data_IF_394459444781
#
_entry.id   IF_394459444781
#
_cell.length_a   1.000
_cell.length_b   1.000
_cell.length_c   1.000
_cell.angle_alpha   90.00
_cell.angle_beta   90.00
_cell.angle_gamma   90.00
#
_symmetry.space_group_name_H-M   'P 1'
#
loop_
_entity.id
_entity.type
_entity.pdbx_description
1 polymer ?
#
# COMPACT_ATOMS: atom_id res chain seq x y z
N UNK A 1 -24.12 -26.24 18.89
CA UNK A 1 -23.42 -24.76 18.23
C UNK A 1 -24.58 -23.23 18.55
N UNK A 2 -25.89 -23.31 18.42
CA UNK A 2 -26.92 -22.04 18.58
C UNK A 2 -26.63 -22.12 20.12
N UNK A 3 -26.23 -22.37 21.30
CA UNK A 3 -26.57 -21.91 22.56
C UNK A 3 -24.91 -21.03 22.87
N UNK A 4 -23.98 -21.50 22.12
CA UNK A 4 -22.34 -20.94 22.05
C UNK A 4 -22.62 -19.53 21.54
N UNK A 5 -23.64 -19.36 20.63
CA UNK A 5 -24.24 -18.44 19.58
C UNK A 5 -24.60 -17.30 20.33
N UNK A 6 -25.66 -17.74 21.52
CA UNK A 6 -26.48 -16.95 22.08
C UNK A 6 -25.63 -16.21 23.21
N UNK A 7 -24.88 -17.31 24.14
CA UNK A 7 -24.47 -16.87 24.86
C UNK A 7 -22.82 -15.64 24.70
N UNK A 8 -22.74 -15.69 23.43
CA UNK A 8 -21.93 -14.53 22.70
C UNK A 8 -22.78 -13.18 22.98
N UNK A 9 -23.81 -13.20 22.01
CA UNK A 9 -24.84 -12.35 21.90
C UNK A 9 -25.15 -11.67 23.24
N UNK A 10 -25.47 -12.73 24.49
CA UNK A 10 -26.01 -11.89 25.87
C UNK A 10 -24.93 -11.24 26.79
N UNK A 11 -23.53 -11.24 26.39
CA UNK A 11 -22.65 -11.06 27.35
C UNK A 11 -22.30 -9.73 26.73
N UNK A 12 -22.92 -8.95 25.33
CA UNK A 12 -22.32 -7.81 25.02
C UNK A 12 -23.86 -7.03 25.31
N UNK A 13 -24.32 -7.56 25.64
CA UNK A 13 -25.66 -6.36 26.42
C UNK A 13 -25.09 -5.67 27.39
N UNK A 14 -24.35 -5.78 28.45
CA UNK A 14 -24.25 -5.47 29.59
C UNK A 14 -22.95 -4.75 29.62
N UNK A 15 -22.07 -4.88 29.03
CA UNK A 15 -21.30 -3.57 29.14
C UNK A 15 -21.41 -2.31 28.82
N UNK A 16 -22.56 -1.40 28.76
CA UNK A 16 -22.69 -0.21 28.40
C UNK A 16 -22.58 1.07 29.13
N UNK A 17 -22.74 0.57 30.35
CA UNK A 17 -22.34 1.19 31.84
C UNK A 17 -21.21 1.35 32.43
N UNK A 18 -19.93 0.74 31.97
CA UNK A 18 -18.83 1.25 32.57
C UNK A 18 -18.03 1.10 31.81
N UNK A 19 -17.13 2.58 32.17
CA UNK A 19 -15.83 3.62 31.46
C UNK A 19 -15.11 2.27 31.02
N UNK A 20 -14.91 2.08 29.18
CA UNK A 20 -14.01 1.21 28.99
C UNK A 20 -12.27 1.23 29.41
N UNK A 21 -11.72 0.44 29.90
CA UNK A 21 -10.31 0.77 30.08
C UNK A 21 -9.29 0.47 28.82
N UNK A 22 -9.19 0.77 27.88
CA UNK A 22 -8.42 0.73 26.64
C UNK A 22 -7.20 0.48 27.30
N UNK A 23 -6.42 -0.61 27.00
CA UNK A 23 -5.02 -0.79 27.25
C UNK A 23 -4.02 -0.37 26.14
N UNK A 24 -4.07 -0.66 24.94
CA UNK A 24 -3.86 -1.00 23.74
C UNK A 24 -4.35 -0.46 22.29
N UNK A 25 -4.32 0.22 21.43
CA UNK A 25 -4.53 0.47 20.18
C UNK A 25 -3.65 0.32 19.01
N UNK A 26 -4.31 -0.69 17.71
CA UNK A 26 -3.69 -0.06 17.18
C UNK A 26 -4.80 -0.07 15.27
N UNK A 27 -4.37 1.21 14.85
CA UNK A 27 -4.71 1.77 13.74
C UNK A 27 -4.16 1.65 12.07
N UNK A 28 -5.02 0.96 11.17
CA UNK A 28 -4.22 1.33 10.40
C UNK A 28 -5.07 1.97 9.25
N UNK A 29 -4.47 2.47 8.68
CA UNK A 29 -5.50 3.58 7.61
C UNK A 29 -5.11 3.73 6.32
N UNK A 30 -5.86 4.05 5.23
CA UNK A 30 -5.45 4.65 3.73
C UNK A 30 -5.56 6.15 3.72
N UNK A 31 -4.63 6.23 3.18
CA UNK A 31 -3.98 7.77 2.83
C UNK A 31 -5.16 8.76 2.34
N UNK A 32 -5.52 9.76 2.53
CA UNK A 32 -6.42 10.84 2.17
C UNK A 32 -6.45 11.01 0.31
N UNK A 33 -7.69 11.67 -0.08
CA UNK A 33 -7.65 12.00 -1.24
C UNK A 33 -5.98 12.34 -1.54
N UNK A 34 -5.61 12.11 -3.01
CA UNK A 34 -4.71 12.24 -3.76
C UNK A 34 -4.92 12.36 -5.32
N UNK A 35 -3.65 12.96 -6.09
CA UNK A 35 -3.95 13.08 -7.89
C UNK A 35 -3.74 11.55 -8.05
N UNK A 36 -4.51 11.45 -9.24
CA UNK A 36 -4.45 10.01 -9.99
C UNK A 36 -2.92 9.16 -9.94
N UNK A 37 -3.45 7.99 -10.27
CA UNK A 37 -1.79 7.32 -10.80
C UNK A 37 -1.73 7.21 -12.15
N UNK A 38 -2.03 7.66 -13.00
CA UNK A 38 -1.68 8.44 -14.72
C UNK A 38 -1.95 9.31 -15.12
N UNK A 39 -1.10 10.35 -15.55
CA UNK A 39 -1.83 11.12 -16.43
C UNK A 39 -2.78 11.09 -17.45
N UNK A 40 -4.07 11.49 -16.94
CA UNK A 40 -4.82 11.30 -17.67
C UNK A 40 -4.57 11.81 -19.20
N UNK A 41 -5.16 11.10 -20.23
CA UNK A 41 -4.79 11.28 -21.69
C UNK A 41 -5.67 13.03 -21.53
N UNK A 42 -4.97 13.24 -22.51
CA UNK A 42 -4.83 14.40 -22.85
C UNK A 42 -6.43 15.45 -22.90
N UNK A 43 -7.24 14.12 -23.32
CA UNK A 43 -8.65 14.76 -23.36
C UNK A 43 -9.41 14.44 -22.02
N UNK A 44 -8.88 14.13 -20.59
CA UNK A 44 -9.44 14.14 -19.48
C UNK A 44 -8.51 16.34 -19.03
N UNK A 45 -7.57 15.84 -19.00
CA UNK A 45 -7.18 17.46 -18.70
C UNK A 45 -8.00 18.21 -19.69
N UNK A 46 -8.41 18.70 -20.74
CA UNK A 46 -9.30 18.89 -21.80
C UNK A 46 -10.34 19.01 -20.41
N UNK A 47 -11.17 18.02 -20.46
CA UNK A 47 -12.56 18.09 -20.07
C UNK A 47 -13.02 18.47 -18.32
N UNK A 48 -11.56 18.52 -17.96
CA UNK A 48 -11.47 19.21 -16.20
C UNK A 48 -10.96 20.75 -16.42
N UNK A 49 -10.26 20.94 -17.06
CA UNK A 49 -9.38 22.35 -17.31
C UNK A 49 -8.46 22.64 -16.04
N UNK A 50 -7.78 21.51 -15.30
CA UNK A 50 -7.17 22.05 -14.27
C UNK A 50 -5.57 20.98 -14.16
N UNK A 51 -4.81 20.91 -14.09
CA UNK A 51 -3.68 19.88 -13.36
C UNK A 51 -3.58 19.69 -12.02
N UNK A 52 -2.85 18.55 -11.80
CA UNK A 52 -2.23 18.25 -10.75
C UNK A 52 -0.63 18.32 -10.69
N UNK A 53 -0.80 18.67 -9.15
CA UNK A 53 0.53 19.02 -8.67
C UNK A 53 0.85 17.64 -8.51
N UNK A 54 1.73 17.16 -9.29
CA UNK A 54 2.49 15.65 -9.63
C UNK A 54 1.47 14.85 -9.57
N UNK A 55 1.88 13.30 -9.92
CA UNK A 55 1.05 12.02 -10.01
C UNK A 55 1.53 11.21 -8.13
N UNK A 56 0.26 10.87 -8.13
CA UNK A 56 -0.43 10.10 -6.79
C UNK A 56 0.08 10.79 -5.52
N UNK A 57 0.20 12.12 -5.22
CA UNK A 57 0.42 13.10 -4.61
C UNK A 57 -0.79 13.47 -3.50
N UNK A 58 -0.48 13.46 -2.47
CA UNK A 58 -1.71 13.58 -1.52
C UNK A 58 -2.07 15.25 -1.63
N UNK A 59 -3.52 15.16 -1.77
CA UNK A 59 -4.20 16.92 -2.27
C UNK A 59 -4.59 17.82 -0.67
N UNK A 60 -4.94 18.96 -0.89
CA UNK A 60 -4.77 19.37 0.26
C UNK A 60 -6.29 19.44 1.05
N UNK A 61 -7.32 18.64 0.28
CA UNK A 61 -8.63 18.12 0.76
C UNK A 61 -7.94 16.67 1.62
N UNK A 62 -7.39 15.65 1.26
CA UNK A 62 -6.43 14.53 1.24
C UNK A 62 -5.88 15.13 2.77
N UNK A 63 -4.68 16.08 3.26
CA UNK A 63 -4.36 16.49 3.64
C UNK A 63 -5.31 16.74 4.89
N UNK A 64 -6.82 17.60 4.43
CA UNK A 64 -7.54 17.59 5.74
C UNK A 64 -8.50 16.81 5.74
N UNK A 65 -8.79 15.87 5.82
CA UNK A 65 -9.25 14.55 5.52
C UNK A 65 -8.85 13.63 6.87
N UNK A 66 -7.32 13.95 6.64
CA UNK A 66 -6.29 13.64 7.48
C UNK A 66 -6.53 14.29 8.93
N UNK A 67 -6.39 15.68 9.49
CA UNK A 67 -6.57 16.44 9.90
C UNK A 67 -7.51 16.25 10.95
N UNK A 68 -8.64 15.63 10.47
CA UNK A 68 -10.18 15.86 10.74
C UNK A 68 -10.17 14.48 11.59
N UNK A 69 -9.46 13.30 10.98
CA UNK A 69 -9.16 12.07 11.73
C UNK A 69 -8.31 12.29 12.91
N UNK A 70 -6.80 12.52 12.74
CA UNK A 70 -5.85 13.01 13.64
C UNK A 70 -6.87 13.78 14.96
N UNK A 71 -8.16 14.70 14.46
CA UNK A 71 -8.91 15.34 15.63
C UNK A 71 -9.99 14.06 16.20
N UNK A 72 -10.51 13.19 16.02
CA UNK A 72 -11.27 12.06 16.40
C UNK A 72 -10.77 11.02 17.31
N UNK A 73 -9.29 10.89 16.52
CA UNK A 73 -8.14 10.20 17.48
C UNK A 73 -7.78 10.90 18.65
N UNK A 74 -7.68 12.13 18.69
CA UNK A 74 -7.36 12.80 19.68
C UNK A 74 -8.62 12.73 20.61
N UNK A 75 -9.96 13.17 20.42
CA UNK A 75 -10.69 12.83 21.42
C UNK A 75 -11.04 12.03 22.19
N UNK A 76 -10.85 10.03 21.28
CA UNK A 76 -11.40 9.14 21.59
C UNK A 76 -9.77 8.92 22.62
N UNK A 77 -8.41 9.10 21.99
CA UNK A 77 -7.43 8.39 22.80
C UNK A 77 -6.65 9.48 23.56
N UNK A 78 -6.75 10.71 23.63
CA UNK A 78 -6.24 11.72 24.87
C UNK A 78 -7.50 12.17 25.24
N UNK A 79 -8.33 12.68 24.95
CA UNK A 79 -10.08 13.86 25.98
C UNK A 79 -10.55 12.59 26.83
N UNK A 80 -11.16 11.35 25.89
CA UNK A 80 -12.42 10.82 26.40
C UNK A 80 -11.65 9.53 27.48
N UNK A 81 -10.36 8.37 26.45
CA UNK A 81 -9.78 7.03 27.14
C UNK A 81 -9.04 7.40 28.04
N UNK A 82 -8.09 8.70 27.69
CA UNK A 82 -6.82 8.98 28.51
C UNK A 82 -5.97 7.82 28.51
N UNK A 83 -5.84 7.07 26.92
CA UNK A 83 -5.02 6.09 26.70
C UNK A 83 -4.02 6.67 26.33
N UNK A 84 -2.88 7.88 26.08
CA UNK A 84 -2.19 8.52 25.86
C UNK A 84 -2.11 10.05 26.60
N UNK A 85 -1.24 10.64 26.44
CA UNK A 85 -0.83 11.94 27.03
C UNK A 85 -1.45 12.96 25.84
N UNK A 86 -1.53 14.40 27.00
CA UNK A 86 -1.81 15.25 25.76
C UNK A 86 -0.21 15.55 25.20
N UNK A 87 0.54 15.72 25.65
CA UNK A 87 1.67 16.08 25.09
C UNK A 87 2.63 14.60 24.68
N UNK A 88 3.53 14.84 23.78
CA UNK A 88 3.93 13.83 23.01
C UNK A 88 4.74 13.20 24.05
N UNK A 89 4.78 11.47 24.00
CA UNK A 89 5.37 10.48 24.77
C UNK A 89 5.95 9.75 23.58
N UNK A 90 7.23 9.54 23.64
CA UNK A 90 7.93 8.37 22.48
C UNK A 90 7.90 6.87 22.95
N UNK A 91 7.11 6.98 24.58
CA UNK A 91 6.97 5.52 25.00
C UNK A 91 5.50 4.94 24.67
N UNK A 92 4.13 6.22 24.66
CA UNK A 92 3.16 5.78 24.53
C UNK A 92 2.57 5.47 22.98
N UNK A 93 3.52 6.26 22.25
CA UNK A 93 2.75 6.37 20.12
C UNK A 93 3.94 5.91 20.10
N UNK A 94 3.57 4.82 18.61
CA UNK A 94 4.60 4.96 17.49
C UNK A 94 3.79 4.78 16.32
N UNK A 95 4.30 5.54 15.34
CA UNK A 95 3.70 5.82 14.32
C UNK A 95 4.94 5.45 12.82
N UNK A 96 3.76 4.71 12.09
CA UNK A 96 4.64 4.01 11.33
C UNK A 96 4.04 4.68 9.66
N UNK A 97 4.64 4.31 8.88
CA UNK A 97 4.06 4.51 7.65
C UNK A 97 4.70 3.78 6.37
N UNK A 98 3.88 3.67 5.50
CA UNK A 98 4.94 2.65 4.16
C UNK A 98 5.52 4.18 3.81
N UNK A 99 6.71 3.73 2.50
CA UNK A 99 7.61 4.97 1.95
C UNK A 99 6.81 5.16 0.93
N UNK A 100 5.72 6.70 1.12
CA UNK A 100 5.17 7.36 -0.20
C UNK A 100 4.27 8.93 0.22
N UNK A 101 5.15 9.38 -0.34
CA UNK A 101 4.67 10.81 -0.06
C UNK A 101 3.93 10.60 0.42
N UNK A 102 2.35 10.57 0.05
CA UNK A 102 1.14 10.82 0.62
C UNK A 102 0.85 9.46 1.92
N UNK A 103 1.40 8.78 2.31
CA UNK A 103 1.14 8.09 3.25
C UNK A 103 1.74 8.96 4.50
N UNK A 104 2.95 9.37 4.23
CA UNK A 104 4.11 10.04 5.26
C UNK A 104 3.16 11.57 5.36
N UNK A 105 2.76 12.09 4.23
CA UNK A 105 1.92 13.20 4.89
C UNK A 105 0.98 13.11 5.48
N UNK A 106 0.27 12.22 5.48
CA UNK A 106 -1.71 11.68 6.11
C UNK A 106 -1.02 11.49 7.37
N UNK A 107 0.03 10.49 7.55
CA UNK A 107 0.61 10.46 8.90
C UNK A 107 0.71 12.09 9.97
N UNK A 108 1.94 12.60 8.94
CA UNK A 108 1.66 14.06 9.43
C UNK A 108 0.76 14.83 9.66
N UNK A 109 -0.33 14.74 9.41
CA UNK A 109 -1.23 15.28 9.22
C UNK A 109 -2.85 14.77 10.49
N UNK A 110 -2.38 13.79 10.53
CA UNK A 110 -3.20 13.35 12.22
C UNK A 110 -2.25 13.49 12.98
N UNK A 111 -1.40 13.15 12.86
CA UNK A 111 0.27 13.93 13.86
C UNK A 111 -0.34 15.06 14.56
N UNK A 112 -0.38 16.08 13.66
CA UNK A 112 -0.44 17.44 13.97
C UNK A 112 -2.31 17.50 14.14
N UNK A 113 -3.08 17.00 14.56
CA UNK A 113 -4.54 17.38 15.08
C UNK A 113 -4.42 16.54 16.23
N UNK A 114 -3.58 15.27 15.92
CA UNK A 114 -3.83 14.83 17.71
C UNK A 114 -2.96 15.49 18.66
N UNK A 115 -1.93 16.28 18.66
CA UNK A 115 -1.22 16.60 19.53
C UNK A 115 -1.29 18.84 19.27
N UNK A 116 -2.28 18.77 18.45
CA UNK A 116 -2.28 20.17 18.25
C UNK A 116 -2.00 21.33 19.71
N UNK A 117 -1.52 22.22 19.57
CA UNK A 117 -1.62 23.27 20.41
C UNK A 117 -0.43 22.75 21.18
N UNK A 118 -0.13 21.66 20.98
CA UNK A 118 0.67 21.10 22.33
C UNK A 118 2.48 21.55 22.40
N UNK A 119 2.82 22.39 21.49
CA UNK A 119 4.12 22.60 21.82
C UNK A 119 4.96 22.88 22.73
N UNK A 120 6.05 22.71 22.91
CA UNK A 120 7.26 22.53 23.97
C UNK A 120 8.07 23.76 24.55
N UNK A 121 7.12 24.76 25.93
CA UNK A 121 7.58 26.16 25.93
C UNK A 121 9.25 25.79 26.24
N UNK A 122 10.17 26.75 26.32
CA UNK A 122 11.33 27.05 26.66
C UNK A 122 11.23 28.02 27.15
N UNK A 123 12.08 27.39 28.48
CA UNK A 123 12.66 28.82 29.21
C UNK A 123 13.82 30.13 28.58
N UNK A 124 14.18 30.96 29.58
CA UNK A 124 14.95 32.08 28.99
C UNK A 124 16.42 31.54 28.22
N UNK A 125 16.97 30.75 29.19
CA UNK A 125 18.10 29.72 29.26
C UNK A 125 18.45 29.16 27.86
N UNK A 126 17.28 27.96 27.83
CA UNK A 126 16.98 27.12 27.01
C UNK A 126 16.87 27.95 25.08
N UNK A 127 16.33 29.22 25.42
CA UNK A 127 16.17 30.06 24.20
C UNK A 127 17.46 30.19 23.66
N UNK A 128 18.53 31.23 24.77
CA UNK A 128 19.92 31.48 24.40
C UNK A 128 20.60 29.80 23.77
N UNK A 129 20.31 28.99 24.34
CA UNK A 129 21.12 27.90 23.71
C UNK A 129 20.71 26.95 22.47
N UNK A 130 19.08 27.48 22.06
CA UNK A 130 18.62 27.53 20.63
C UNK A 130 19.18 27.61 19.46
N UNK A 131 20.33 28.43 19.68
CA UNK A 131 21.13 28.69 18.34
C UNK A 131 21.82 27.66 17.29
N UNK A 132 21.78 27.16 16.27
CA UNK A 132 22.84 26.83 15.48
C UNK A 132 24.15 26.86 15.89
N UNK A 133 25.63 26.07 16.13
CA UNK A 133 26.99 27.01 16.06
C UNK A 133 26.71 27.35 14.61
N UNK A 134 27.87 28.73 14.82
CA UNK A 134 28.25 29.61 14.04
C UNK A 134 27.47 30.65 13.40
N UNK A 135 26.32 30.74 13.98
CA UNK A 135 25.56 32.22 13.65
C UNK A 135 25.89 33.65 13.75
N UNK A 136 25.49 34.31 12.90
CA UNK A 136 25.88 35.65 13.00
C UNK A 136 24.74 35.97 13.66
N UNK A 137 25.16 37.35 14.68
CA UNK A 137 23.91 37.95 14.95
C UNK A 137 22.40 38.56 14.17
N UNK A 138 22.92 38.60 12.91
CA UNK A 138 21.46 38.71 12.05
C UNK A 138 20.39 37.96 12.02
N UNK A 139 20.66 37.06 12.33
CA UNK A 139 19.34 36.12 12.78
C UNK A 139 18.88 35.88 13.87
N UNK A 140 18.70 36.88 14.87
CA UNK A 140 18.44 36.70 15.94
C UNK A 140 17.37 37.97 15.38
N UNK A 141 16.97 38.43 14.44
CA UNK A 141 15.52 39.24 14.37
C UNK A 141 14.27 38.03 13.97
N UNK A 142 14.60 37.10 13.47
CA UNK A 142 13.66 35.88 13.20
C UNK A 142 13.28 35.16 14.19
N UNK A 143 14.01 35.11 15.63
CA UNK A 143 13.65 34.63 16.84
C UNK A 143 12.56 35.28 17.63
N UNK A 144 11.85 36.13 17.31
CA UNK A 144 11.03 36.80 17.75
C UNK A 144 9.18 36.60 17.04
N UNK A 145 9.30 35.82 16.20
CA UNK A 145 8.31 34.90 16.05
C UNK A 145 8.65 33.63 16.52
N UNK A 146 9.18 33.14 16.76
CA UNK A 146 8.82 31.95 17.57
C UNK A 146 8.69 31.65 19.20
N UNK A 147 8.72 32.97 19.90
CA UNK A 147 8.30 33.51 21.35
C UNK A 147 9.03 32.57 22.12
N UNK A 148 7.99 31.78 23.23
CA UNK A 148 8.97 30.97 23.82
C UNK A 148 9.04 29.87 23.90
N UNK A 149 7.79 28.70 22.66
CA UNK A 149 8.09 27.74 22.00
C UNK A 149 9.05 27.21 21.33
N UNK A 150 9.11 25.98 21.18
CA UNK A 150 10.60 25.24 20.43
C UNK A 150 9.92 25.33 19.24
N UNK A 151 8.93 25.91 18.06
CA UNK A 151 8.48 25.51 17.02
C UNK A 151 7.49 26.67 17.05
N UNK A 152 7.22 27.05 15.53
CA UNK A 152 5.92 28.32 15.65
C UNK A 152 4.58 27.42 15.69
N UNK A 153 4.03 28.07 15.69
CA UNK A 153 2.36 27.59 16.49
C UNK A 153 2.01 26.97 17.17
N UNK A 154 3.09 26.70 17.83
CA UNK A 154 3.50 25.26 19.10
C UNK A 154 3.05 23.92 18.47
N UNK A 155 3.81 23.61 17.18
CA UNK A 155 4.06 22.41 17.05
C UNK A 155 4.80 21.45 17.55
N UNK A 156 4.36 20.34 17.62
CA UNK A 156 4.78 18.91 18.50
C UNK A 156 5.16 18.39 17.48
N UNK A 157 6.15 17.69 17.22
CA UNK A 157 7.63 16.67 16.11
C UNK A 157 7.15 15.65 16.72
N UNK A 158 6.38 14.83 16.02
CA UNK A 158 6.23 13.25 16.25
C UNK A 158 7.33 12.61 14.95
N UNK A 159 7.59 11.52 16.02
CA UNK A 159 8.47 10.55 14.59
C UNK A 159 7.80 9.74 13.93
N UNK A 160 7.48 10.04 12.27
CA UNK A 160 7.09 8.76 11.63
C UNK A 160 8.47 7.80 11.08
N UNK A 161 7.55 6.71 11.55
CA UNK A 161 8.91 5.36 10.95
C UNK A 161 8.38 5.59 9.65
N UNK A 162 9.44 4.53 9.30
CA UNK A 162 9.68 3.98 7.45
C UNK A 162 9.87 2.73 7.83
N UNK A 163 9.07 1.62 6.70
CA UNK A 163 9.99 0.47 6.78
C UNK A 163 10.37 0.75 5.09
N UNK A 164 11.91 0.37 5.09
CA UNK A 164 12.22 -0.03 3.70
C UNK A 164 11.91 -1.13 3.17
N UNK A 165 11.13 -0.75 1.87
CA UNK A 165 10.63 -1.77 0.30
C UNK A 165 11.14 -3.11 0.45
N UNK A 166 12.13 -3.63 1.41
CA UNK A 166 13.64 -4.86 1.64
C UNK A 166 12.91 -5.29 2.90
N UNK A 167 12.25 -5.08 3.60
CA UNK A 167 11.95 -5.64 4.90
C UNK A 167 10.64 -6.55 4.62
N UNK A 168 10.60 -7.47 4.75
CA UNK A 168 9.55 -8.18 4.45
C UNK A 168 8.51 -8.40 5.96
N UNK A 169 8.79 -7.73 6.69
CA UNK A 169 8.26 -8.39 8.25
C UNK A 169 7.21 -7.52 8.16
N UNK A 170 6.57 -6.73 7.44
CA UNK A 170 5.23 -5.27 7.81
C UNK A 170 4.88 -5.24 6.00
N UNK A 171 5.62 -5.91 5.09
CA UNK A 171 5.52 -4.73 3.55
C UNK A 171 5.09 -5.53 3.00
N UNK A 172 4.58 -6.49 2.68
CA UNK A 172 3.44 -6.89 1.55
C UNK A 172 3.08 -6.31 0.28
N UNK A 173 3.20 -4.90 0.59
CA UNK A 173 2.79 -3.42 -0.08
C UNK A 173 3.83 -3.53 -1.47
N UNK A 174 4.90 -4.33 -1.88
CA UNK A 174 5.53 -4.48 -3.16
C UNK A 174 4.94 -5.63 -3.18
N UNK A 175 3.41 -5.47 -3.47
CA UNK A 175 2.59 -7.11 -4.45
C UNK A 175 3.83 -7.29 -5.90
N UNK A 176 4.34 -6.46 -6.33
CA UNK A 176 5.16 -6.79 -7.72
C UNK A 176 6.39 -7.55 -7.12
N UNK A 177 6.60 -8.12 -5.94
CA UNK A 177 7.96 -8.53 -5.50
C UNK A 177 7.39 -9.80 -4.92
N UNK A 178 6.22 -10.14 -4.93
CA UNK A 178 5.55 -11.70 -4.14
C UNK A 178 4.82 -12.59 -5.87
N UNK A 179 5.24 -13.44 -5.69
CA UNK A 179 4.41 -14.02 -7.15
C UNK A 179 2.75 -14.43 -6.49
N UNK A 180 2.99 -15.19 -5.38
CA UNK A 180 1.76 -15.65 -4.82
C UNK A 180 0.66 -14.33 -5.22
N UNK A 181 1.21 -13.15 -4.57
CA UNK A 181 0.60 -11.78 -4.84
C UNK A 181 -0.05 -11.73 -6.63
N UNK A 182 1.33 -11.60 -7.34
CA UNK A 182 0.46 -11.01 -8.67
C UNK A 182 0.07 -12.72 -9.20
N UNK A 183 0.03 -13.15 -9.10
CA UNK A 183 -0.92 -14.49 -9.62
C UNK A 183 -2.14 -14.45 -9.16
N UNK A 184 -2.69 -13.93 -7.79
CA UNK A 184 -3.46 -14.23 -7.30
C UNK A 184 -4.52 -12.47 -7.28
N UNK A 185 -3.96 -11.59 -8.21
CA UNK A 185 -4.29 -10.84 -8.88
C UNK A 185 -4.79 -11.14 -9.97
N UNK A 186 -3.32 -11.68 -10.89
CA UNK A 186 -3.62 -12.21 -12.54
C UNK A 186 -5.22 -12.60 -12.44
N UNK A 187 -5.54 -13.42 -11.56
CA UNK A 187 -6.54 -14.82 -11.46
C UNK A 187 -8.01 -14.13 -10.92
N UNK A 188 -7.60 -12.61 -10.42
CA UNK A 188 -8.62 -12.28 -9.70
C UNK A 188 -9.20 -11.10 -11.51
N UNK A 189 -8.27 -10.78 -12.01
CA UNK A 189 -8.58 -10.00 -13.65
C UNK A 189 -9.27 -10.76 -14.61
N UNK A 190 -9.07 -12.32 -14.22
CA UNK A 190 -9.53 -12.87 -15.35
C UNK A 190 -11.29 -13.32 -14.57
N UNK A 191 -11.54 -13.20 -13.72
CA UNK A 191 -12.71 -13.64 -13.09
C UNK A 191 -14.09 -12.90 -13.96
N UNK A 192 -14.66 -13.58 -13.96
CA UNK A 192 -16.35 -13.40 -14.78
C UNK A 192 -16.70 -12.12 -14.22
N UNK A 193 -16.92 -11.80 -12.54
CA UNK A 193 -17.66 -10.61 -12.14
C UNK A 193 -16.74 -9.50 -12.76
N UNK A 194 -15.46 -9.48 -12.61
CA UNK A 194 -14.19 -8.53 -13.40
C UNK A 194 -14.96 -8.25 -14.66
N UNK A 195 -15.24 -9.27 -15.45
CA UNK A 195 -15.27 -9.42 -16.78
C UNK A 195 -16.90 -8.89 -17.06
N UNK A 196 -17.57 -9.51 -16.29
CA UNK A 196 -19.02 -8.46 -16.78
C UNK A 196 -19.39 -7.08 -16.04
N UNK A 197 -18.07 -6.94 -15.05
CA UNK A 197 -18.22 -5.16 -14.60
C UNK A 197 -17.27 -4.33 -15.35
N UNK A 198 -16.59 -4.81 -16.42
CA UNK A 198 -16.06 -4.38 -17.82
C UNK A 198 -17.00 -4.29 -18.37
N UNK A 199 -17.66 -5.23 -19.04
CA UNK A 199 -18.74 -5.00 -20.05
C UNK A 199 -19.58 -4.20 -19.68
N UNK A 200 -20.25 -4.07 -18.97
CA UNK A 200 -21.56 -3.06 -18.01
C UNK A 200 -20.97 -1.72 -17.75
N UNK A 201 -19.56 -1.45 -18.05
CA UNK A 201 -18.81 0.01 -17.55
C UNK A 201 -18.53 0.04 -18.94
N UNK A 202 -18.45 -0.14 -20.17
CA UNK A 202 -18.19 -0.08 -21.46
C UNK A 202 -19.69 0.09 -21.94
N UNK A 203 -20.53 -0.40 -21.79
CA UNK A 203 -21.50 -0.44 -22.64
C UNK A 203 -22.54 0.91 -22.32
N UNK A 204 -22.25 0.96 -20.62
CA UNK A 204 -23.26 2.42 -20.13
C UNK A 204 -22.32 3.69 -20.54
N UNK A 205 -20.65 3.72 -20.09
CA UNK A 205 -19.85 4.73 -20.26
C UNK A 205 -18.83 5.23 -21.31
N UNK A 206 -18.37 3.29 -21.90
CA UNK A 206 -17.40 3.95 -22.75
C UNK A 206 -17.86 5.01 -23.75
N UNK A 207 -18.80 4.58 -24.65
CA UNK A 207 -18.91 5.46 -25.70
C UNK A 207 -18.83 6.95 -25.18
N UNK A 208 -19.47 7.58 -24.19
CA UNK A 208 -19.37 8.57 -23.55
C UNK A 208 -18.27 9.42 -22.82
N UNK A 209 -17.45 8.28 -22.41
CA UNK A 209 -16.21 8.49 -21.76
C UNK A 209 -15.12 8.96 -23.43
N UNK A 210 -15.15 8.07 -24.52
CA UNK A 210 -14.22 8.20 -25.53
C UNK A 210 -14.78 9.70 -26.12
N UNK A 211 -15.68 9.99 -26.48
CA UNK A 211 -16.33 11.14 -26.83
C UNK A 211 -15.87 12.51 -26.33
N UNK A 212 -15.83 12.18 -25.02
CA UNK A 212 -15.31 13.52 -24.06
C UNK A 212 -13.50 13.52 -24.01
N UNK A 213 -13.09 12.26 -23.91
CA UNK A 213 -11.63 12.12 -24.01
C UNK A 213 -10.75 13.12 -25.49
N UNK A 214 -11.79 12.89 -26.56
CA UNK A 214 -11.61 13.18 -28.08
C UNK A 214 -10.63 11.71 -28.57
N UNK A 215 -10.68 10.88 -28.24
CA UNK A 215 -9.92 9.69 -29.05
C UNK A 215 -10.87 9.45 -29.93
N UNK A 216 -10.53 9.25 -31.40
CA UNK A 216 -11.15 8.49 -32.31
C UNK A 216 -10.97 6.93 -32.45
N UNK A 217 -11.96 6.45 -31.58
CA UNK A 217 -12.39 5.13 -31.47
C UNK A 217 -13.45 4.95 -31.64
N UNK A 218 -13.96 4.17 -32.79
CA UNK A 218 -14.90 3.38 -33.39
C UNK A 218 -15.59 2.47 -32.41
N UNK A 219 -17.19 2.79 -31.99
CA UNK A 219 -17.99 1.90 -31.03
C UNK A 219 -17.50 0.34 -31.41
N UNK A 220 -17.09 -0.16 -32.77
CA UNK A 220 -16.82 -1.47 -32.40
C UNK A 220 -15.28 -2.23 -31.88
N UNK A 221 -14.55 -0.92 -31.76
CA UNK A 221 -13.56 -1.13 -31.09
C UNK A 221 -13.16 -0.97 -29.67
N UNK A 222 -14.24 -0.53 -28.72
CA UNK A 222 -14.71 0.08 -27.60
C UNK A 222 -14.17 -1.24 -26.47
N UNK A 223 -14.15 -2.13 -27.14
CA UNK A 223 -13.83 -3.53 -26.06
C UNK A 223 -12.39 -3.77 -25.64
N UNK A 224 -11.46 -3.46 -27.10
CA UNK A 224 -10.44 -3.84 -27.46
C UNK A 224 -9.76 -2.33 -26.76
N UNK A 225 -10.11 -1.06 -27.02
CA UNK A 225 -9.55 -0.05 -25.92
C UNK A 225 -9.82 -0.57 -24.58
N UNK A 226 -11.09 -0.40 -23.93
CA UNK A 226 -11.19 -0.55 -22.91
C UNK A 226 -10.83 -1.92 -22.23
N UNK A 227 -9.50 -2.12 -21.97
CA UNK A 227 -9.17 -3.12 -21.49
C UNK A 227 -8.69 -2.83 -19.46
N UNK A 228 -8.36 -4.09 -19.08
CA UNK A 228 -8.55 -4.21 -17.30
C UNK A 228 -8.29 -2.97 -17.06
N UNK A 229 -6.98 -2.66 -17.21
CA UNK A 229 -6.10 -1.71 -16.68
C UNK A 229 -6.57 -0.40 -17.30
N UNK A 230 -7.01 -0.07 -18.24
CA UNK A 230 -7.65 1.48 -18.86
C UNK A 230 -8.90 1.24 -17.91
N UNK A 231 -9.60 0.55 -17.98
CA UNK A 231 -10.78 0.49 -16.72
C UNK A 231 -10.59 1.28 -15.68
N UNK A 232 -9.68 0.14 -14.85
CA UNK A 232 -8.69 0.96 -13.40
C UNK A 232 -8.54 1.92 -13.90
N UNK A 233 -7.54 2.61 -14.78
CA UNK A 233 -6.48 3.95 -14.54
C UNK A 233 -7.72 5.06 -14.42
N UNK A 234 -8.85 4.93 -15.51
CA UNK A 234 -10.10 5.81 -15.63
C UNK A 234 -11.51 5.84 -14.43
N UNK A 235 -11.36 4.73 -13.80
CA UNK A 235 -11.74 4.48 -12.27
C UNK A 235 -10.99 4.92 -11.00
N UNK A 236 -9.90 4.88 -11.32
CA UNK A 236 -8.88 5.73 -10.49
C UNK A 236 -9.07 7.48 -10.74
N UNK A 237 -8.89 7.62 -11.38
CA UNK A 237 -9.01 9.00 -11.89
C UNK A 237 -10.62 10.01 -11.51
N UNK A 238 -11.47 9.33 -12.01
CA UNK A 238 -12.80 10.02 -11.26
C UNK A 238 -13.60 9.60 -9.97
N UNK A 239 -12.44 8.48 -9.17
CA UNK A 239 -12.29 8.49 -7.74
C UNK A 239 -11.85 10.06 -6.98
N UNK A 240 -10.09 10.07 -7.76
CA UNK A 240 -9.46 11.29 -7.39
C UNK A 240 -10.42 12.29 -8.03
N UNK A 241 -10.80 12.66 -8.82
CA UNK A 241 -11.56 13.94 -9.16
C UNK A 241 -13.01 14.27 -8.35
N UNK A 242 -13.79 13.35 -8.02
CA UNK A 242 -14.94 13.45 -6.80
C UNK A 242 -14.50 13.87 -5.58
N UNK A 243 -13.35 13.07 -5.39
CA UNK A 243 -12.58 12.99 -3.53
C UNK A 243 -12.08 14.06 -3.55
N UNK A 244 -11.41 15.07 -4.62
CA UNK A 244 -10.88 16.32 -4.22
C UNK A 244 -12.13 17.34 -4.38
N UNK A 245 -12.95 17.41 -4.55
CA UNK A 245 -14.51 18.08 -4.98
C UNK A 245 -14.85 18.69 -5.79
N UNK A 246 -14.08 18.36 -7.26
CA UNK A 246 -13.70 18.91 -8.25
C UNK A 246 -15.25 19.27 -9.52
N UNK A 247 -15.03 19.71 -9.79
CA UNK A 247 -16.96 19.61 -10.53
C UNK A 247 -16.93 18.73 -11.78
N UNK A 248 -18.01 18.12 -11.60
CA UNK A 248 -18.05 16.66 -12.10
C UNK A 248 -19.54 16.57 -13.10
N UNK A 249 -20.00 17.62 -13.33
CA UNK A 249 -21.29 18.17 -14.16
C UNK A 249 -21.65 17.71 -15.08
N UNK A 250 -20.31 17.38 -16.04
CA UNK A 250 -20.40 16.83 -17.44
C UNK A 250 -20.60 15.40 -17.60
N UNK A 251 -20.26 14.97 -16.29
CA UNK A 251 -20.56 13.71 -16.22
C UNK A 251 -22.24 13.07 -15.99
N UNK A 252 -22.55 14.10 -15.59
CA UNK A 252 -24.08 14.02 -15.73
C UNK A 252 -24.91 14.71 -14.32
N UNK A 253 -25.94 14.79 -13.94
CA UNK A 253 -26.47 15.30 -12.75
C UNK A 253 -25.57 14.47 -11.65
N UNK A 254 -26.42 14.88 -10.18
CA UNK A 254 -25.61 14.33 -8.78
C UNK A 254 -25.85 12.68 -8.54
N UNK A 255 -27.34 12.26 -8.64
CA UNK A 255 -27.13 11.17 -8.73
C UNK A 255 -26.71 9.92 -9.38
N UNK A 256 -26.42 10.70 -10.83
CA UNK A 256 -25.69 10.06 -12.06
C UNK A 256 -24.10 9.65 -11.64
N UNK A 257 -23.46 10.71 -11.49
CA UNK A 257 -21.90 11.32 -10.22
C UNK A 257 -21.67 10.09 -9.49
N UNK A 258 -22.83 10.51 -8.50
CA UNK A 258 -22.91 9.23 -7.23
C UNK A 258 -23.27 7.74 -7.32
N UNK A 259 -23.58 7.28 -8.48
CA UNK A 259 -24.04 5.98 -8.62
C UNK A 259 -22.65 5.65 -9.98
N UNK A 260 -21.95 6.47 -10.19
CA UNK A 260 -20.55 6.41 -11.09
C UNK A 260 -19.50 6.13 -10.43
N UNK A 261 -19.27 6.93 -9.12
CA UNK A 261 -18.40 6.92 -8.11
C UNK A 261 -18.22 5.65 -7.30
N UNK A 262 -20.10 5.08 -6.63
CA UNK A 262 -20.07 3.98 -6.21
C UNK A 262 -19.55 2.87 -7.15
N UNK A 263 -20.06 2.84 -8.23
CA UNK A 263 -19.84 1.60 -9.26
C UNK A 263 -18.05 1.10 -9.62
N UNK A 264 -17.61 3.07 -9.44
CA UNK A 264 -16.03 2.89 -9.31
C UNK A 264 -15.45 2.02 -8.07
N UNK A 265 -16.29 2.73 -6.80
CA UNK A 265 -15.40 1.50 -5.84
C UNK A 265 -15.42 0.13 -5.84
N UNK A 266 -17.03 -0.17 -5.95
CA UNK A 266 -17.53 -1.18 -6.58
C UNK A 266 -16.61 -2.27 -7.42
N UNK A 267 -15.85 -2.23 -8.37
CA UNK A 267 -15.19 -2.40 -9.02
C UNK A 267 -13.89 -2.74 -8.06
N UNK A 268 -13.21 -1.62 -7.67
CA UNK A 268 -12.04 -1.65 -6.95
C UNK A 268 -12.23 -2.73 -5.31
N UNK A 269 -13.27 -2.80 -5.00
CA UNK A 269 -13.61 -4.28 -4.13
C UNK A 269 -13.88 -5.17 -4.66
N UNK A 270 -14.01 -5.20 -5.90
CA UNK A 270 -14.01 -6.71 -6.24
C UNK A 270 -12.96 -7.08 -6.86
N UNK A 271 -11.94 -6.41 -7.31
CA UNK A 271 -10.97 -6.39 -7.89
C UNK A 271 -9.89 -6.93 -6.71
N UNK A 272 -9.36 -6.02 -5.14
CA UNK A 272 -9.32 -6.72 -4.09
C UNK A 272 -9.43 -7.50 -2.79
N UNK A 273 -10.96 -7.35 -3.26
CA UNK A 273 -11.34 -8.62 -2.01
C UNK A 273 -12.12 -10.24 -2.79
N UNK A 274 -12.50 -9.97 -3.87
CA UNK A 274 -13.11 -10.56 -4.71
C UNK A 274 -14.71 -11.14 -3.81
N UNK A 275 -15.84 -11.83 -4.40
CA UNK A 275 -16.90 -12.07 -4.36
C UNK A 275 -17.03 -13.13 -3.04
N UNK A 276 -16.88 -12.91 -2.06
CA UNK A 276 -17.09 -13.41 -0.88
C UNK A 276 -17.15 -15.03 -0.35
N UNK A 277 -17.71 -15.67 -1.47
CA UNK A 277 -18.16 -16.82 -1.17
C UNK A 277 -17.04 -18.22 -1.36
N UNK A 278 -15.87 -18.20 -2.32
CA UNK A 278 -14.87 -18.91 -2.61
C UNK A 278 -13.44 -18.32 -3.07
N UNK A 279 -13.01 -17.33 -2.22
CA UNK A 279 -11.61 -16.54 -2.68
C UNK A 279 -10.50 -16.92 -1.96
N UNK A 280 -9.41 -16.46 -2.59
CA UNK A 280 -8.23 -16.66 -2.31
C UNK A 280 -7.73 -15.82 -1.51
N UNK A 281 -8.69 -16.29 0.01
CA UNK A 281 -8.17 -15.14 0.86
C UNK A 281 -6.39 -15.30 1.61
N UNK A 282 -5.84 -15.92 0.68
CA UNK A 282 -4.34 -15.81 0.81
C UNK A 282 -3.36 -14.17 0.68
N UNK A 283 -4.03 -13.71 -0.24
CA UNK A 283 -3.36 -12.35 -0.05
C UNK A 283 -3.75 -11.55 1.11
N UNK A 284 -4.72 -11.39 1.93
CA UNK A 284 -4.99 -11.25 3.49
C UNK A 284 -4.06 -11.79 4.44
N UNK A 285 -3.76 -13.29 4.52
CA UNK A 285 -3.72 -14.26 5.32
C UNK A 285 -2.25 -14.57 5.66
N UNK A 286 -1.17 -14.46 4.10
CA UNK A 286 0.53 -14.01 3.77
C UNK A 286 0.65 -12.97 3.92
N UNK A 287 -0.19 -11.59 3.25
CA UNK A 287 0.01 -10.34 3.84
C UNK A 287 0.81 -9.66 5.19
N UNK A 288 -0.63 -10.31 5.63
CA UNK A 288 -0.84 -9.42 7.52
C UNK A 288 -0.58 -10.70 8.33
N UNK A 289 0.05 -11.71 7.86
CA UNK A 289 0.64 -12.43 8.86
C UNK A 289 1.95 -11.73 10.00
N UNK A 290 2.72 -11.03 9.45
CA UNK A 290 3.77 -10.31 10.45
C UNK A 290 3.92 -9.51 11.56
N UNK A 291 1.87 -8.93 10.80
CA UNK A 291 1.34 -7.72 11.32
C UNK A 291 0.62 -8.12 12.69
N UNK A 292 -0.02 -9.57 12.33
CA UNK A 292 -1.06 -9.53 13.29
C UNK A 292 0.10 -10.33 14.66
N UNK A 293 0.54 -11.03 13.83
CA UNK A 293 2.00 -11.29 14.63
C UNK A 293 2.38 -10.41 15.61
N UNK A 294 2.97 -9.09 15.06
CA UNK A 294 3.56 -8.32 15.97
C UNK A 294 2.23 -8.03 16.80
N UNK A 295 0.80 -7.40 16.34
CA UNK A 295 -0.15 -6.97 17.24
C UNK A 295 -0.46 -7.94 18.54
N UNK A 296 -0.62 -9.75 18.06
CA UNK A 296 -0.33 -10.05 19.41
C UNK A 296 0.43 -10.36 20.22
N UNK A 297 2.14 -10.38 19.90
CA UNK A 297 2.87 -9.97 21.10
C UNK A 297 2.95 -8.55 21.43
N UNK A 298 2.60 -7.69 20.71
CA UNK A 298 2.17 -6.22 21.85
C UNK A 298 0.90 -6.28 22.37
N UNK A 299 -0.25 -7.21 22.75
CA UNK A 299 -1.20 -6.94 23.49
C UNK A 299 -0.93 -8.18 24.87
N UNK A 300 0.13 -9.34 24.29
CA UNK A 300 0.47 -10.33 25.29
C UNK A 300 1.52 -9.42 26.05
N UNK A 301 2.35 -8.74 25.83
CA UNK A 301 3.32 -7.88 26.65
C UNK A 301 2.59 -6.47 27.44
N UNK A 302 1.70 -6.15 26.88
CA UNK A 302 0.80 -5.23 27.97
C UNK A 302 -0.24 -5.74 29.16
N UNK A 303 -0.73 -6.86 28.62
CA UNK A 303 -1.24 -7.42 29.51
C UNK A 303 -0.36 -8.27 30.59
N UNK A 304 0.82 -9.02 30.34
CA UNK A 304 1.84 -9.10 31.32
C UNK A 304 2.43 -7.85 32.28
N UNK A 305 2.63 -6.40 31.17
CA UNK A 305 2.85 -5.84 32.23
C UNK A 305 1.69 -5.44 32.81
N UNK A 306 0.33 -5.07 32.93
CA UNK A 306 -0.49 -4.69 33.86
C UNK A 306 -0.62 -6.19 34.74
N UNK A 307 -0.36 -7.31 34.56
CA UNK A 307 0.10 -8.41 35.96
C UNK A 307 0.77 -8.05 37.11
N UNK A 308 2.15 -7.33 36.38
CA UNK A 308 3.42 -7.53 37.18
C UNK A 308 3.85 -6.20 37.46
N UNK A 309 2.75 -5.57 37.72
CA UNK A 309 2.47 -4.04 38.07
C UNK A 309 4.16 -3.12 37.60
N UNK A 310 4.67 -3.48 36.58
CA UNK A 310 6.27 -3.16 36.41
C UNK A 310 5.74 -1.73 35.84
N UNK A 311 7.18 -0.83 36.33
CA UNK A 311 7.22 -0.14 34.72
C UNK A 311 8.07 -0.01 33.72
N UNK A 312 8.47 -1.06 33.92
CA UNK A 312 9.68 -1.13 32.75
C UNK A 312 10.20 -2.38 32.23
N UNK A 313 9.86 -2.79 31.08
CA UNK A 313 10.35 -4.41 30.54
C UNK A 313 11.35 -4.11 29.49
N UNK A 314 12.76 -4.79 29.94
CA UNK A 314 13.54 -4.33 28.74
C UNK A 314 13.96 -3.14 28.77
N UNK A 315 13.90 -2.03 29.18
CA UNK A 315 14.33 -0.65 29.19
C UNK A 315 13.66 0.34 28.22
N UNK A 316 12.46 -0.55 27.39
CA UNK A 316 11.67 0.22 26.22
C UNK A 316 10.37 0.30 27.26
N UNK A 317 9.41 1.45 26.77
CA UNK A 317 8.15 1.17 27.14
C UNK A 317 7.53 0.76 25.99
N UNK A 318 6.32 -0.20 25.66
CA UNK A 318 5.62 -0.81 24.87
C UNK A 318 4.23 0.57 24.49
N UNK A 319 4.04 0.70 23.37
CA UNK A 319 3.13 1.98 23.05
C UNK A 319 2.20 1.77 23.10
N UNK A 320 1.45 2.26 23.26
CA UNK A 320 -0.09 2.02 24.00
C UNK A 320 -0.79 2.72 22.71
N UNK A 321 -0.56 3.40 21.88
CA UNK A 321 -1.23 3.51 20.53
C UNK A 321 -0.69 3.21 19.00
N UNK A 322 -0.40 2.49 18.72
CA UNK A 322 0.20 2.70 16.72
C UNK A 322 -0.72 3.02 16.64
N UNK A 323 -0.47 3.56 15.02
CA UNK A 323 -0.85 4.03 13.87
C UNK A 323 -0.23 3.96 12.74
N UNK A 324 -0.74 3.15 11.85
CA UNK A 324 -0.17 2.36 10.72
C UNK A 324 -0.52 3.55 9.27
N UNK A 325 -0.15 4.19 8.62
CA UNK A 325 -0.09 5.02 7.67
C UNK A 325 -0.24 4.16 6.26
N UNK A 326 -1.11 3.45 5.24
CA UNK A 326 -0.70 2.46 4.49
C UNK A 326 -1.89 3.03 3.06
N UNK A 327 -1.90 1.84 2.35
CA UNK A 327 -2.78 2.25 1.17
C UNK A 327 -4.29 1.54 1.64
N UNK A 328 -5.36 1.61 0.76
CA UNK A 328 -6.19 0.85 0.28
C UNK A 328 -6.25 -1.10 0.07
N UNK A 329 -5.05 -1.65 -0.40
CA UNK A 329 -4.75 -2.59 -0.72
C UNK A 329 -4.22 -3.39 0.81
N UNK A 330 -3.38 -2.02 1.55
CA UNK A 330 -2.85 -2.79 3.05
C UNK A 330 -4.22 -2.95 3.87
N UNK A 331 -4.87 -2.04 3.87
CA UNK A 331 -6.04 -1.53 4.51
C UNK A 331 -7.12 -3.02 4.05
N UNK A 332 -7.24 -3.96 2.88
CA UNK A 332 -8.15 -4.09 2.42
C UNK A 332 -7.07 -5.59 2.56
N UNK A 333 -6.20 -5.87 3.09
CA UNK A 333 -5.73 -7.39 3.07
C UNK A 333 -5.81 -7.41 4.66
N UNK A 334 -5.95 -6.30 5.44
CA UNK A 334 -6.45 -6.66 6.97
C UNK A 334 -8.10 -6.90 7.26
N UNK A 335 -8.81 -6.36 6.35
CA UNK A 335 -10.18 -6.77 6.36
C UNK A 335 -10.19 -8.14 5.92
N UNK A 336 -9.52 -8.66 4.59
CA UNK A 336 -9.60 -10.04 4.48
C UNK A 336 -9.09 -10.69 5.41
N UNK A 337 -7.92 -10.66 6.21
CA UNK A 337 -7.54 -11.56 7.20
C UNK A 337 -8.66 -11.28 8.31
N UNK A 338 -9.37 -10.34 8.79
CA UNK A 338 -10.32 -10.29 9.44
C UNK A 338 -11.03 -11.38 9.39
N UNK A 339 -11.77 -11.27 8.36
CA UNK A 339 -12.79 -11.94 7.49
C UNK A 339 -12.32 -13.35 7.43
N UNK A 340 -11.09 -13.90 7.16
CA UNK A 340 -10.57 -15.33 7.22
C UNK A 340 -10.75 -15.88 8.17
N UNK A 341 -10.54 -15.12 9.65
CA UNK A 341 -10.38 -15.34 10.84
C UNK A 341 -11.94 -15.28 11.49
N UNK A 342 -11.93 -14.62 11.05
CA UNK A 342 -13.78 -14.22 12.36
C UNK A 342 -14.79 -14.08 11.74
N UNK A 343 -15.53 -14.35 10.28
CA UNK A 343 -16.09 -14.45 9.25
C UNK A 343 -16.86 -12.73 9.65
N UNK A 344 -15.73 -11.68 9.41
CA UNK A 344 -16.39 -10.44 9.77
C UNK A 344 -16.89 -9.68 8.66
N UNK A 345 -18.07 -8.59 8.62
CA UNK A 345 -17.80 -8.01 7.25
C UNK A 345 -16.59 -7.45 6.63
N UNK A 346 -16.74 -7.72 5.41
CA UNK A 346 -15.58 -7.18 4.66
C UNK A 346 -15.56 -5.47 4.10
N UNK A 347 -15.07 -4.40 4.07
CA UNK A 347 -15.42 -3.47 4.13
C UNK A 347 -14.37 -2.47 2.99
N UNK A 348 -14.98 -1.94 1.61
CA UNK A 348 -13.94 -1.14 1.08
C UNK A 348 -13.17 -0.22 1.89
N UNK A 349 -12.09 0.16 1.67
CA UNK A 349 -11.35 1.30 2.32
C UNK A 349 -11.44 2.56 1.76
N UNK A 350 -12.51 3.75 1.50
CA UNK A 350 -11.97 4.86 1.04
C UNK A 350 -11.09 5.59 1.52
N UNK A 351 -10.82 6.89 1.03
CA UNK A 351 -9.88 7.67 1.57
C UNK A 351 -9.88 8.09 2.87
N UNK A 352 -8.74 7.93 3.40
CA UNK A 352 -9.07 8.15 4.98
C UNK A 352 -9.58 7.23 5.77
N UNK A 353 -10.37 6.14 4.72
CA UNK A 353 -10.97 4.94 6.23
C UNK A 353 -9.58 4.26 7.17
N UNK A 354 -9.98 3.99 8.12
CA UNK A 354 -9.17 2.94 9.00
C UNK A 354 -9.93 1.65 9.52
N UNK A 355 -9.39 1.29 10.15
CA UNK A 355 -9.76 -0.11 10.87
C UNK A 355 -8.68 -0.15 12.02
N UNK A 356 -9.25 -0.52 13.52
CA UNK A 356 -8.67 -0.32 14.46
C UNK A 356 -9.08 -1.54 15.01
N UNK A 357 -8.36 -2.16 16.20
CA UNK A 357 -8.21 -3.31 17.12
C UNK A 357 -8.09 -2.07 18.48
N UNK A 358 -8.69 -2.78 19.26
CA UNK A 358 -8.36 -2.26 20.60
C UNK A 358 -8.22 -3.16 21.76
N UNK A 359 -7.56 -3.33 22.44
CA UNK A 359 -7.70 -4.09 23.72
C UNK A 359 -8.10 -3.42 24.82
N UNK A 360 -9.25 -3.97 25.27
CA UNK A 360 -9.94 -3.10 26.32
C UNK A 360 -9.69 -4.28 27.80
N UNK A 361 -9.39 -3.37 28.87
CA UNK A 361 -9.77 -4.52 29.68
C UNK A 361 -11.33 -4.13 30.55
N UNK A 362 -11.55 -5.21 30.94
CA UNK A 362 -13.12 -5.38 31.91
C UNK A 362 -12.57 -6.60 33.18
N UNK A 363 -13.04 -6.09 34.24
CA UNK A 363 -13.23 -6.81 35.65
C UNK A 363 -11.43 -5.94 36.06
N UNK A 364 -11.63 -6.61 37.48
CA UNK A 364 -10.22 -6.43 37.92
C UNK A 364 -9.16 -7.42 38.11
N UNK A 365 -9.45 -8.85 37.36
CA UNK A 365 -8.26 -9.20 37.44
C UNK A 365 -7.26 -8.82 36.44
N UNK A 366 -6.24 -10.02 35.62
CA UNK A 366 -5.39 -9.87 35.07
C UNK A 366 -4.85 -10.84 34.44
N UNK A 367 -5.74 -11.94 33.81
CA UNK A 367 -5.65 -13.21 32.96
C UNK A 367 -6.18 -12.54 31.60
N UNK A 368 -5.51 -12.89 30.85
CA UNK A 368 -6.51 -12.87 29.24
C UNK A 368 -7.84 -12.82 29.00
N UNK A 369 -8.62 -13.82 30.25
CA UNK A 369 -10.14 -13.63 29.33
C UNK A 369 -10.70 -12.30 30.13
N UNK A 370 -9.67 -11.72 31.05
CA UNK A 370 -10.11 -10.45 31.40
C UNK A 370 -10.34 -9.34 30.61
N UNK A 371 -9.26 -9.64 29.28
CA UNK A 371 -9.63 -8.71 28.00
C UNK A 371 -10.68 -8.56 26.55
N UNK A 372 -11.01 -8.17 26.31
CA UNK A 372 -11.72 -8.18 24.65
C UNK A 372 -10.84 -7.51 23.89
N UNK A 373 -10.99 -7.51 22.80
CA UNK A 373 -10.56 -6.78 21.35
C UNK A 373 -11.78 -7.01 20.78
N UNK A 374 -12.10 -5.36 20.98
CA UNK A 374 -13.18 -4.34 20.14
C UNK A 374 -12.22 -4.38 18.61
N UNK A 375 -13.19 -4.91 17.21
CA UNK A 375 -12.81 -4.50 16.09
C UNK A 375 -13.51 -3.14 15.53
N UNK A 376 -13.27 -1.98 14.93
CA UNK A 376 -13.44 -0.93 14.26
C UNK A 376 -13.15 -1.22 12.97
N UNK A 377 -14.58 -0.20 11.78
CA UNK A 377 -14.11 -0.06 11.03
C UNK A 377 -14.71 1.06 10.86
N UNK A 378 -14.15 2.47 10.26
CA UNK A 378 -14.62 3.96 10.31
C UNK A 378 -15.50 4.48 11.42
N UNK A 379 -15.12 3.95 12.99
CA UNK A 379 -15.66 4.10 13.79
C UNK A 379 -17.02 3.55 13.75
N UNK A 380 -17.43 2.13 12.98
CA UNK A 380 -18.43 1.21 13.36
C UNK A 380 -17.50 0.54 13.96
N UNK A 381 -18.73 -0.27 14.95
CA UNK A 381 -18.10 -1.69 15.59
C UNK A 381 -18.65 -2.53 15.06
N UNK A 382 -17.51 -3.49 14.41
CA UNK A 382 -17.71 -4.33 14.03
C UNK A 382 -18.08 -5.79 14.92
N UNK A 383 -17.03 -6.39 15.85
CA UNK A 383 -16.84 -7.21 16.85
C UNK A 383 -16.10 -6.95 17.97
N UNK A 384 -16.57 -7.39 18.72
CA UNK A 384 -15.39 -7.32 20.24
C UNK A 384 -15.59 -9.07 20.32
N UNK A 385 -14.25 -9.60 20.38
CA UNK A 385 -13.52 -10.94 20.66
C UNK A 385 -13.17 -11.24 22.13
N UNK A 386 -13.41 -12.04 23.08
CA UNK A 386 -12.54 -12.47 24.48
C UNK A 386 -11.27 -12.69 23.83
N UNK A 387 -10.13 -11.88 24.50
CA UNK A 387 -8.47 -11.87 23.89
C UNK A 387 -8.09 -13.20 23.70
N UNK A 388 -8.34 -14.48 24.59
CA UNK A 388 -7.88 -15.56 24.49
C UNK A 388 -8.52 -16.26 23.27
N UNK A 389 -9.30 -16.34 23.26
CA UNK A 389 -10.37 -17.01 21.67
C UNK A 389 -9.72 -16.10 20.59
N UNK A 390 -9.59 -14.54 20.44
CA UNK A 390 -8.54 -13.95 19.60
C UNK A 390 -7.40 -14.51 19.21
N UNK A 391 -6.43 -14.40 19.73
CA UNK A 391 -5.10 -14.89 19.53
C UNK A 391 -5.17 -16.14 19.37
N UNK A 392 -5.70 -16.87 19.96
CA UNK A 392 -5.30 -18.58 19.33
C UNK A 392 -6.37 -18.73 18.03
N UNK A 393 -7.25 -17.90 17.86
CA UNK A 393 -7.98 -17.85 16.15
C UNK A 393 -7.04 -17.24 15.09
N UNK A 394 -6.35 -16.15 15.64
CA UNK A 394 -5.03 -15.37 15.02
C UNK A 394 -3.92 -16.36 14.79
N UNK A 395 -3.71 -16.97 15.84
CA UNK A 395 -2.47 -17.80 15.94
C UNK A 395 -2.81 -19.27 14.96
N UNK A 396 -3.76 -19.54 15.35
CA UNK A 396 -4.18 -20.92 13.81
C UNK A 396 -4.23 -20.48 12.56
N UNK A 397 -4.08 -19.12 12.22
CA UNK A 397 -3.79 -18.64 10.90
C UNK A 397 -3.00 -18.37 10.38
N UNK A 398 -1.56 -18.15 11.13
CA UNK A 398 -0.55 -16.84 11.08
C UNK A 398 0.30 -17.91 10.04
N UNK A 399 0.87 -17.51 9.36
CA UNK A 399 2.05 -17.66 8.63
C UNK A 399 3.05 -17.72 9.06
N UNK A 400 4.10 -18.27 9.09
CA UNK A 400 5.77 -18.37 9.83
C UNK A 400 6.49 -17.99 8.63
N UNK A 401 7.72 -17.12 8.61
CA UNK A 401 8.59 -16.68 7.58
C UNK A 401 8.99 -17.57 6.27
N UNK A 402 8.92 -18.83 6.27
CA UNK A 402 9.13 -20.09 5.34
C UNK A 402 8.56 -20.27 4.73
N UNK A 403 6.92 -20.08 5.14
CA UNK A 403 5.99 -20.41 4.31
C UNK A 403 5.42 -18.85 3.60
N UNK A 404 5.40 -17.39 4.03
CA UNK A 404 5.75 -16.55 3.34
C UNK A 404 6.87 -16.46 2.36
N UNK A 405 7.72 -16.76 2.27
CA UNK A 405 9.21 -16.69 1.57
C UNK A 405 8.50 -17.84 0.47
N UNK A 406 8.34 -19.21 0.64
CA UNK A 406 8.00 -19.92 -0.54
C UNK A 406 6.65 -19.48 -1.27
N UNK A 407 5.47 -18.69 -0.91
CA UNK A 407 4.55 -18.29 -1.35
C UNK A 407 5.21 -17.10 -2.18
N UNK A 408 6.13 -16.22 -1.78
CA UNK A 408 6.65 -15.26 -2.62
C UNK A 408 7.38 -15.50 -3.32
N UNK A 409 8.47 -16.60 -3.24
CA UNK A 409 9.58 -16.70 -4.26
C UNK A 409 9.66 -17.57 -5.36
N UNK A 410 8.46 -18.88 -5.68
CA UNK A 410 8.08 -19.61 -6.47
C UNK A 410 8.97 -19.44 -7.57
N UNK A 411 8.55 -18.04 -8.02
CA UNK A 411 8.89 -17.93 -9.36
C UNK A 411 10.16 -17.52 -9.60
N UNK A 412 11.19 -17.16 -9.14
CA UNK A 412 12.65 -16.68 -8.68
C UNK A 412 13.28 -17.78 -9.41
N UNK A 413 13.14 -19.25 -8.99
CA UNK A 413 13.39 -20.64 -9.49
C UNK A 413 13.33 -20.73 -10.96
N UNK A 414 12.06 -20.51 -11.27
CA UNK A 414 11.76 -20.41 -12.77
C UNK A 414 11.93 -19.96 -13.62
N UNK A 415 12.51 -18.62 -12.93
CA UNK A 415 13.03 -17.32 -13.98
C UNK A 415 14.25 -17.46 -13.86
N UNK A 416 14.89 -18.11 -13.15
CA UNK A 416 16.30 -18.48 -12.82
C UNK A 416 16.97 -19.88 -13.83
N UNK A 417 15.99 -20.43 -13.99
CA UNK A 417 16.03 -21.59 -15.17
C UNK A 417 15.73 -21.01 -16.40
N UNK A 418 15.02 -19.99 -16.88
CA UNK A 418 14.56 -19.55 -18.07
C UNK A 418 15.77 -18.36 -18.38
N UNK A 419 16.37 -18.18 -17.33
CA UNK A 419 17.75 -16.61 -17.83
C UNK A 419 18.63 -18.09 -18.33
N UNK A 420 18.86 -18.91 -17.45
CA UNK A 420 19.99 -19.89 -17.87
C UNK A 420 19.65 -20.45 -19.36
N UNK A 421 18.71 -21.04 -19.53
CA UNK A 421 18.27 -21.73 -20.50
C UNK A 421 18.66 -20.13 -21.98
N UNK A 422 18.08 -18.78 -21.66
CA UNK A 422 18.56 -18.07 -22.52
C UNK A 422 19.82 -17.42 -22.67
N UNK A 423 20.76 -18.06 -21.34
CA UNK A 423 21.85 -17.83 -21.85
C UNK A 423 22.87 -18.57 -22.41
N UNK A 424 22.24 -20.00 -21.94
CA UNK A 424 22.64 -21.03 -23.12
C UNK A 424 22.03 -20.91 -24.61
N UNK A 425 21.18 -20.53 -24.78
CA UNK A 425 21.00 -20.48 -26.21
C UNK A 425 21.57 -19.10 -26.83
N UNK A 426 22.01 -18.29 -25.85
CA UNK A 426 22.72 -16.67 -26.53
C UNK A 426 24.07 -17.32 -26.86
N UNK A 427 24.50 -17.99 -25.71
CA UNK A 427 25.91 -19.15 -26.07
C UNK A 427 26.14 -20.14 -27.20
N UNK A 428 25.27 -20.62 -27.12
CA UNK A 428 25.19 -21.42 -28.77
C UNK A 428 24.63 -20.39 -30.26
N UNK A 429 24.54 -19.10 -29.93
CA UNK A 429 24.11 -18.69 -30.92
C UNK A 429 24.99 -17.51 -31.37
N UNK A 430 26.35 -17.53 -30.62
CA UNK A 430 27.62 -16.78 -30.55
C UNK A 430 28.43 -17.79 -31.15
N UNK A 431 28.35 -18.87 -30.78
CA UNK A 431 28.92 -19.94 -30.91
C UNK A 431 28.93 -20.25 -32.64
N UNK A 432 27.57 -20.80 -32.99
CA UNK A 432 27.00 -20.74 -34.65
C UNK A 432 27.49 -19.77 -35.60
N UNK A 433 27.33 -18.22 -34.51
CA UNK A 433 28.21 -17.07 -35.57
C UNK A 433 29.33 -16.91 -36.13
N UNK A 434 30.48 -17.33 -34.97
CA UNK A 434 31.52 -17.92 -34.58
C UNK A 434 32.13 -18.47 -35.53
N UNK A 435 31.36 -19.34 -35.60
CA UNK A 435 31.65 -21.28 -36.84
C UNK A 435 31.94 -20.87 -38.24
N UNK A 436 30.10 -19.95 -38.66
CA UNK A 436 29.86 -19.59 -39.80
C UNK A 436 30.88 -18.38 -40.46
N UNK A 437 31.36 -17.36 -39.33
CA UNK A 437 32.48 -16.54 -39.77
C UNK A 437 33.42 -16.82 -40.69
N UNK A 438 34.47 -18.15 -39.40
CA UNK A 438 35.37 -18.92 -39.86
C UNK A 438 35.29 -19.77 -40.86
N UNK A 439 34.16 -20.61 -41.67
CA UNK A 439 33.58 -20.93 -42.94
C UNK A 439 33.74 -20.30 -43.89
N UNK A 440 33.21 -18.64 -43.68
CA UNK A 440 33.76 -17.76 -44.84
C UNK A 440 35.12 -17.23 -44.89
N UNK A 441 35.38 -16.94 -44.19
CA UNK A 441 37.03 -16.97 -44.19
C UNK A 441 37.89 -17.82 -45.24
N UNK A 442 37.20 -18.92 -44.86
CA UNK A 442 37.97 -20.24 -45.64
C UNK A 442 37.59 -20.67 -46.71
N UNK A 443 36.33 -20.26 -46.85
CA UNK A 443 36.10 -20.11 -48.54
C UNK A 443 36.47 -18.88 -49.09
N UNK A 444 36.88 -18.25 -48.74
CA UNK A 444 37.51 -16.79 -49.04
C UNK A 444 38.89 -17.12 -49.76
N UNK A 445 39.68 -18.25 -48.45
CA UNK A 445 41.10 -18.15 -48.73
C UNK A 445 40.96 -19.77 -50.15
N UNK A 446 40.02 -20.26 -49.89
CA UNK A 446 39.79 -21.43 -50.78
C UNK A 446 39.73 -20.71 -52.75
N UNK A 447 39.13 -19.85 -52.40
CA UNK A 447 38.66 -18.51 -54.10
C UNK A 447 40.23 -18.04 -53.95
N UNK A 448 40.91 -17.75 -53.26
CA UNK A 448 42.51 -16.64 -53.65
C UNK A 448 42.71 -17.65 -54.02
N UNK A 449 42.87 -18.98 -53.61
CA UNK A 449 44.01 -19.89 -53.68
C UNK A 449 44.02 -20.46 -55.39
N UNK A 450 42.56 -20.50 -55.79
CA UNK A 450 41.77 -21.26 -56.83
C UNK A 450 42.14 -19.94 -58.06
N UNK A 451 41.75 -18.72 -57.57
CA UNK A 451 42.29 -17.33 -58.34
C UNK A 451 43.71 -17.49 -58.98
N UNK A 452 44.73 -18.00 -57.71
CA UNK A 452 46.45 -17.88 -58.23
C UNK A 452 46.24 -19.25 -58.97
N UNK A 453 46.26 -20.26 -58.58
CA UNK A 453 46.22 -21.10 -59.94
C UNK A 453 45.86 -20.83 -61.11
N UNK A 454 44.63 -20.66 -61.41
CA UNK A 454 44.36 -20.44 -62.56
C UNK A 454 45.51 -18.70 -63.36
N UNK A 455 45.22 -18.58 -62.58
CA UNK A 455 46.12 -16.82 -62.91
C UNK A 455 47.69 -17.91 -63.75
N UNK A 456 48.60 -18.67 -63.14
CA UNK A 456 49.44 -19.26 -63.31
C UNK A 456 49.28 -20.16 -64.34
N UNK A 457 48.42 -20.77 -64.48
CA UNK A 457 47.87 -21.28 -65.79
C UNK A 457 47.70 -20.72 -66.94
N UNK A 458 47.05 -19.87 -66.72
CA UNK A 458 46.91 -18.61 -68.22
C UNK A 458 48.16 -17.77 -68.54
N UNK A 459 49.67 -17.41 -67.71
CA UNK A 459 50.76 -17.34 -67.32
C UNK A 459 51.43 -17.93 -68.14
N UNK A 460 51.44 -19.53 -67.79
CA UNK A 460 51.80 -20.79 -68.71
C UNK A 460 52.34 -20.76 -70.09
N UNK A 461 50.35 -20.94 -70.34
CA UNK A 461 50.20 -20.66 -71.52
C UNK A 461 50.41 -19.65 -72.48
N UNK A 462 51.17 -18.33 -72.11
CA UNK A 462 51.47 -17.69 -72.86
C UNK A 462 52.99 -17.46 -73.50
N UNK A 463 53.78 -18.35 -72.78
CA UNK A 463 55.17 -19.19 -73.13
C UNK A 463 55.63 -20.15 -73.46
N UNK A 464 54.84 -20.09 -74.97
CA UNK A 464 55.04 -21.03 -76.05
C UNK A 464 56.00 -20.76 -76.39
N UNK A 465 57.19 -21.71 -77.56
CA UNK A 465 58.13 -20.97 -78.08
C UNK A 465 57.49 -20.72 -79.40
N UNK A 466 58.21 -19.61 -80.01
CA UNK A 466 58.00 -18.92 -81.53
C UNK A 466 59.54 -19.93 -81.74
N UNK A 467 58.73 -21.10 -82.76
CA UNK A 467 59.61 -21.89 -83.50
C UNK A 467 59.41 -21.17 -84.74
N UNK A 468 60.65 -20.14 -85.21
CA UNK A 468 60.74 -19.55 -86.87
C UNK A 468 61.21 -20.94 -87.68
N UNK A 469 60.33 -20.82 -88.82
CA UNK A 469 61.11 -21.26 -90.15
C UNK A 469 60.35 -20.46 -91.20
#
# INVERSE_FOLDING_TARGET
MFLNLIFLILTFKKIKNEKEDIRFSFIIYRHGARSPYDEMTSGFKDLFNYTWEGKKELTAIGQRQHFQLGNRHRERYINEYKLIKKNYDPREIYVISTDSNRTIMSAQCQIQALYLENGIELNNKQINYSNPPNEEINFIKEKNNLGNYTLPNKIEIVPIHQFFVKDHTMQLQDQRNCYGHNKSYAENEERKEIKDFIDKFINKYGKFLIERMRDKIEEKDLKKFYTYNKVYNVLDTLICIYSDGRNMDKFGNKSEIEELIKTSYEFFYYDFLGNNSEHDINIGIYSMSPTFEKIINWMDLKIKKDKEGKKNYLGYDLPKLIMYSAHDSTVGAFEEFMYAVFNTSVNYAYFASFANLELVKFGNGFNENDYVVNYYFDDKFIGGFNYEFFKKKIMEKLKNSDQIAKYCMFDQEKKNKENNENEENNLISIILIIFLGILTICLLIVNIIVWFINKQEKDFSISGPLIET
#
